data_IF_641172624738
#
_entry.id   IF_641172624738
#
_cell.length_a   1.000
_cell.length_b   1.000
_cell.length_c   1.000
_cell.angle_alpha   90.00
_cell.angle_beta   90.00
_cell.angle_gamma   90.00
#
_symmetry.space_group_name_H-M   'P 1'
#
loop_
_entity.id
_entity.type
_entity.pdbx_description
1 polymer ?
#
# COMPACT_ATOMS: atom_id res chain seq x y z
N UNK A 1 -17.44 -3.10 -0.73
CA UNK A 1 -16.48 -4.48 -1.01
C UNK A 1 -16.36 -5.96 -0.77
N UNK A 2 -16.59 -5.88 0.58
CA UNK A 2 -17.32 -7.43 0.65
C UNK A 2 -18.02 -8.18 -0.05
N UNK A 3 -18.28 -7.65 -0.63
CA UNK A 3 -19.81 -8.27 -1.61
C UNK A 3 -19.05 -9.46 -3.05
N UNK A 4 -17.68 -8.72 -3.39
CA UNK A 4 -17.58 -9.31 -4.23
C UNK A 4 -16.64 -10.66 -3.98
N UNK A 5 -16.14 -10.70 -3.14
CA UNK A 5 -15.12 -11.58 -1.98
C UNK A 5 -16.20 -12.80 -1.49
N UNK A 6 -17.36 -12.51 -0.79
CA UNK A 6 -18.58 -13.41 -0.21
C UNK A 6 -19.58 -13.59 -1.22
N UNK A 7 -19.48 -12.96 -2.55
CA UNK A 7 -20.16 -13.51 -3.73
C UNK A 7 -20.05 -15.05 -4.16
N UNK A 8 -18.77 -15.22 -4.08
CA UNK A 8 -18.53 -16.21 -4.18
C UNK A 8 -18.92 -17.86 -3.25
N UNK A 9 -19.63 -17.38 -2.06
CA UNK A 9 -20.02 -18.22 -0.70
C UNK A 9 -21.27 -18.58 -1.17
N UNK A 10 -22.13 -18.08 -2.12
CA UNK A 10 -23.09 -18.23 -2.23
C UNK A 10 -23.61 -17.63 -3.82
N UNK A 11 -23.30 -18.29 -5.16
CA UNK A 11 -23.46 -17.90 -6.51
C UNK A 11 -25.20 -18.31 -6.66
N UNK A 12 -26.18 -17.04 -6.71
CA UNK A 12 -27.60 -17.93 -6.88
C UNK A 12 -27.89 -19.36 -5.88
N UNK A 13 -27.47 -19.50 -4.76
CA UNK A 13 -26.90 -20.80 -4.23
C UNK A 13 -26.31 -21.68 -4.15
N UNK A 14 -25.22 -21.84 -5.37
CA UNK A 14 -24.42 -22.93 -5.10
C UNK A 14 -22.75 -22.36 -4.91
N UNK A 15 -21.74 -23.05 -4.23
CA UNK A 15 -21.49 -22.85 -2.83
C UNK A 15 -20.14 -22.61 -4.33
N UNK A 16 -19.46 -21.91 -4.54
CA UNK A 16 -18.84 -21.41 -5.37
C UNK A 16 -17.16 -20.94 -4.65
N UNK A 17 -16.91 -21.58 -3.46
CA UNK A 17 -15.47 -20.66 -2.66
C UNK A 17 -14.28 -21.25 -3.51
N UNK A 18 -14.41 -22.18 -4.16
CA UNK A 18 -12.79 -22.16 -4.75
C UNK A 18 -12.59 -21.55 -6.02
N UNK A 19 -13.44 -20.09 -6.70
CA UNK A 19 -13.25 -19.19 -7.16
C UNK A 19 -13.39 -17.95 -6.20
N UNK A 20 -13.25 -18.15 -5.06
CA UNK A 20 -12.67 -16.58 -4.64
C UNK A 20 -11.14 -16.99 -3.78
N UNK A 21 -10.77 -18.12 -3.95
CA UNK A 21 -9.43 -18.46 -3.50
C UNK A 21 -8.49 -18.42 -5.06
N UNK A 22 -8.98 -18.29 -6.52
CA UNK A 22 -8.37 -17.97 -7.83
C UNK A 22 -8.46 -17.02 -8.47
N UNK A 23 -9.70 -15.88 -8.04
CA UNK A 23 -9.73 -15.03 -8.64
C UNK A 23 -9.83 -13.69 -7.72
N UNK A 24 -10.18 -13.17 -7.02
CA UNK A 24 -10.22 -12.05 -6.21
C UNK A 24 -9.29 -11.53 -4.65
N UNK A 25 -8.67 -12.93 -4.53
CA UNK A 25 -7.26 -12.72 -3.13
C UNK A 25 -5.84 -12.58 -4.11
N UNK A 26 -6.12 -13.60 -5.09
CA UNK A 26 -4.93 -13.68 -5.84
C UNK A 26 -4.28 -12.57 -6.94
N UNK A 27 -5.27 -12.01 -7.28
CA UNK A 27 -5.25 -10.78 -8.49
C UNK A 27 -5.52 -9.19 -7.63
N UNK A 28 -4.64 -8.22 -7.93
CA UNK A 28 -4.76 -7.06 -7.75
C UNK A 28 -5.92 -6.53 -8.41
N UNK A 29 -6.91 -5.46 -7.60
CA UNK A 29 -8.21 -5.06 -8.58
C UNK A 29 -7.44 -3.73 -8.60
N UNK A 30 -8.35 -2.77 -9.60
CA UNK A 30 -8.17 -1.56 -9.62
C UNK A 30 -9.25 -0.29 -9.56
N UNK A 31 -9.54 0.10 -8.49
CA UNK A 31 -10.60 0.87 -8.42
C UNK A 31 -10.41 1.68 -7.63
N UNK A 32 -11.74 2.61 -7.83
CA UNK A 32 -11.74 4.15 -7.03
C UNK A 32 -12.47 3.73 -5.81
N UNK A 33 -11.09 3.91 -5.04
CA UNK A 33 -11.46 4.01 -3.14
C UNK A 33 -11.82 5.65 -2.80
N UNK A 34 -12.92 6.03 -2.19
CA UNK A 34 -13.23 7.09 -1.31
C UNK A 34 -12.63 7.21 -0.23
N UNK A 35 -11.44 8.29 -0.14
CA UNK A 35 -10.95 8.80 0.86
C UNK A 35 -11.43 8.47 2.71
N UNK A 36 -12.55 8.53 2.22
CA UNK A 36 -13.65 8.18 3.67
C UNK A 36 -13.29 6.76 4.33
N UNK A 37 -13.06 5.82 3.06
CA UNK A 37 -12.54 4.38 3.29
C UNK A 37 -11.31 3.81 4.06
N UNK A 38 -10.48 4.95 4.25
CA UNK A 38 -9.00 4.50 4.54
C UNK A 38 -8.88 5.11 6.13
N UNK A 39 -8.84 3.87 6.38
CA UNK A 39 -8.56 3.80 8.02
C UNK A 39 -7.41 3.66 8.54
N UNK A 40 -5.97 3.75 8.24
CA UNK A 40 -4.84 3.57 8.57
C UNK A 40 -3.49 5.02 8.09
N UNK A 41 -2.81 5.35 8.49
CA UNK A 41 -1.72 6.08 8.08
C UNK A 41 -1.41 5.47 6.35
N UNK A 42 -0.25 6.15 5.57
CA UNK A 42 0.25 5.90 4.17
C UNK A 42 1.91 5.66 4.48
N UNK A 43 2.03 4.68 3.62
CA UNK A 43 3.92 4.08 3.88
C UNK A 43 3.93 3.89 2.66
N UNK A 44 5.89 4.73 2.31
CA UNK A 44 6.86 4.78 1.33
C UNK A 44 6.74 3.66 0.92
N UNK A 45 6.83 2.63 -0.22
CA UNK A 45 6.81 1.61 -0.17
C UNK A 45 8.62 1.38 -1.50
N UNK A 46 7.97 2.10 -2.50
CA UNK A 46 9.55 2.32 -3.12
C UNK A 46 9.32 4.19 -3.79
N UNK A 47 10.79 4.75 -3.94
CA UNK A 47 11.15 5.83 -4.52
C UNK A 47 11.92 5.34 -5.95
N UNK A 48 11.27 5.84 -6.98
CA UNK A 48 12.05 6.26 -8.42
C UNK A 48 12.35 7.01 -9.34
N UNK A 49 13.37 7.47 -9.29
CA UNK A 49 14.36 8.59 -9.89
C UNK A 49 14.17 8.44 -11.24
N UNK A 50 13.78 8.80 -12.22
CA UNK A 50 13.56 8.54 -13.41
C UNK A 50 15.08 8.57 -14.19
N UNK A 51 15.86 9.33 -13.58
CA UNK A 51 16.93 10.04 -14.19
C UNK A 51 18.65 9.15 -13.30
N UNK A 52 18.26 8.38 -12.46
CA UNK A 52 19.06 7.35 -12.08
C UNK A 52 18.50 5.87 -11.83
N UNK A 53 17.31 5.80 -12.00
CA UNK A 53 17.44 4.54 -11.97
C UNK A 53 17.68 3.31 -12.93
N UNK A 54 17.44 2.25 -12.83
CA UNK A 54 18.24 1.13 -13.99
C UNK A 54 16.99 -0.06 -13.33
N UNK A 55 16.54 -0.46 -14.99
CA UNK A 55 16.16 -1.75 -14.90
C UNK A 55 16.08 -2.55 -13.63
N UNK A 56 17.24 -2.72 -13.64
CA UNK A 56 17.38 -3.99 -12.03
C UNK A 56 16.62 -3.20 -10.90
N UNK A 57 16.46 -2.46 -10.86
CA UNK A 57 16.31 -1.15 -9.56
C UNK A 57 14.96 -1.47 -9.48
N UNK A 58 13.78 -1.94 -10.40
CA UNK A 58 12.53 -1.43 -10.55
C UNK A 58 12.35 -3.14 -10.03
N UNK A 59 12.90 -4.19 -10.23
CA UNK A 59 12.71 -5.27 -8.77
C UNK A 59 12.86 -5.13 -7.82
N UNK A 60 11.81 -4.61 -6.61
CA UNK A 60 12.37 -4.22 -5.20
C UNK A 60 11.62 -4.74 -4.16
N UNK A 61 12.28 -4.47 -2.87
CA UNK A 61 11.86 -5.10 -1.90
C UNK A 61 11.81 -4.20 -0.31
N UNK A 62 10.73 -3.78 0.22
CA UNK A 62 11.10 -2.85 1.10
C UNK A 62 9.89 -2.94 2.14
N UNK A 63 10.65 -2.66 3.36
CA UNK A 63 9.62 -2.96 4.80
C UNK A 63 8.82 -1.61 4.92
N UNK A 64 7.35 -1.63 5.06
CA UNK A 64 6.51 -0.71 5.68
C UNK A 64 5.76 -1.46 7.14
N UNK A 65 5.49 0.21 7.75
CA UNK A 65 4.77 0.39 8.42
C UNK A 65 3.22 1.52 8.44
N UNK A 66 2.03 0.70 8.87
CA UNK A 66 1.17 1.75 8.71
C UNK A 66 0.47 1.63 9.75
N UNK A 67 -0.26 2.50 10.55
CA UNK A 67 -1.07 2.94 11.33
C UNK A 67 -2.20 3.38 11.55
N UNK A 68 -3.38 2.23 12.14
CA UNK A 68 -4.32 2.30 12.30
C UNK A 68 -5.05 3.58 12.81
N UNK A 69 -6.14 4.48 12.54
CA UNK A 69 -5.76 6.06 12.80
C UNK A 69 -7.72 5.85 13.46
N UNK A 70 -8.31 4.79 13.44
CA UNK A 70 -9.78 4.42 14.02
C UNK A 70 -9.85 3.31 14.14
N UNK A 71 -10.86 2.89 15.14
CA UNK A 71 -11.06 1.45 15.45
C UNK A 71 -11.95 1.07 13.71
N UNK A 72 -11.41 -0.70 13.37
CA UNK A 72 -11.66 -0.60 12.18
C UNK A 72 -11.38 -1.88 11.62
N UNK A 73 -12.02 -2.24 10.64
CA UNK A 73 -12.05 -3.74 10.01
C UNK A 73 -11.25 -3.66 8.34
N UNK A 74 -10.18 -4.07 8.49
CA UNK A 74 -9.77 -3.78 7.30
C UNK A 74 -9.79 -5.05 6.26
N UNK A 75 -9.79 -4.52 5.32
CA UNK A 75 -10.21 -5.96 4.39
C UNK A 75 -9.14 -5.55 3.02
N UNK A 76 -8.55 -4.57 3.03
CA UNK A 76 -7.66 -4.25 1.54
C UNK A 76 -6.39 -3.37 2.14
N UNK A 77 -5.31 -3.51 1.56
CA UNK A 77 -4.28 -2.50 1.10
C UNK A 77 -4.34 -2.24 -0.17
N UNK A 78 -4.34 -0.39 -0.07
CA UNK A 78 -4.05 0.41 -1.34
C UNK A 78 -2.67 0.40 -1.33
N UNK A 79 -2.44 0.62 -2.62
CA UNK A 79 -1.39 1.35 -3.48
C UNK A 79 -1.76 2.26 -4.39
N UNK A 80 -0.87 3.02 -4.41
CA UNK A 80 -1.39 4.13 -5.29
C UNK A 80 0.19 4.89 -5.37
N UNK A 81 0.25 6.04 -6.33
CA UNK A 81 1.42 6.28 -6.64
C UNK A 81 1.60 8.06 -6.78
N UNK A 82 2.44 8.74 -6.68
CA UNK A 82 2.56 10.24 -6.67
C UNK A 82 3.61 10.30 -7.49
N UNK A 83 3.65 11.48 -8.30
CA UNK A 83 4.85 12.13 -9.86
C UNK A 83 4.67 13.23 -9.67
N UNK A 84 6.40 13.77 -9.75
CA UNK A 84 6.67 15.01 -9.58
C UNK A 84 7.66 15.40 -10.33
N UNK A 85 7.74 16.24 -11.29
CA UNK A 85 8.16 16.53 -12.69
C UNK A 85 9.27 17.82 -11.95
N UNK A 86 10.37 18.02 -12.11
CA UNK A 86 11.98 18.76 -12.08
C UNK A 86 12.28 19.05 -13.01
N UNK A 87 12.62 20.16 -13.07
CA UNK A 87 13.82 20.83 -14.17
C UNK A 87 14.69 20.84 -14.44
N UNK A 88 15.65 20.06 -13.07
CA UNK A 88 16.67 19.91 -12.67
C UNK A 88 16.88 18.33 -11.91
N UNK A 89 17.66 17.83 -12.32
CA UNK A 89 18.27 16.39 -11.10
C UNK A 89 17.62 16.61 -10.11
N UNK A 90 16.63 15.52 -9.80
CA UNK A 90 15.33 16.63 -8.77
C UNK A 90 16.29 15.82 -7.44
N UNK A 91 16.32 17.03 -6.77
CA UNK A 91 16.67 17.31 -5.45
C UNK A 91 15.64 15.49 -4.53
N UNK A 92 16.45 14.21 -4.03
CA UNK A 92 15.38 13.33 -3.82
C UNK A 92 13.68 13.73 -3.30
N UNK A 93 13.12 13.40 -3.07
CA UNK A 93 12.22 13.40 -2.02
C UNK A 93 12.84 13.25 -0.51
N UNK A 94 11.42 13.17 0.46
CA UNK A 94 11.90 12.50 1.68
C UNK A 94 12.40 11.43 1.44
N UNK A 95 13.33 11.07 2.35
CA UNK A 95 13.89 10.39 2.40
C UNK A 95 13.17 9.55 3.07
N UNK A 96 13.50 7.67 3.16
CA UNK A 96 12.87 6.62 4.02
C UNK A 96 13.59 7.22 5.50
N UNK A 97 14.61 7.78 5.86
CA UNK A 97 15.34 8.12 6.84
C UNK A 97 14.62 9.93 7.64
N UNK A 98 13.74 10.39 6.59
CA UNK A 98 13.63 11.74 6.77
C UNK A 98 12.07 11.40 7.29
N UNK A 99 11.33 10.40 6.73
CA UNK A 99 9.56 9.84 6.92
C UNK A 99 9.87 9.35 8.65
N UNK A 100 10.48 8.68 9.09
CA UNK A 100 11.02 7.76 10.09
C UNK A 100 11.52 8.60 11.39
N UNK A 101 11.42 10.14 10.86
CA UNK A 101 11.95 11.11 11.84
C UNK A 101 10.75 11.69 13.15
N UNK A 102 11.39 12.24 14.26
CA UNK A 102 10.30 12.35 15.41
C UNK A 102 9.85 13.83 15.02
N UNK A 103 10.17 14.37 13.75
CA UNK A 103 8.93 15.43 12.90
C UNK A 103 7.84 14.82 12.93
N UNK A 104 7.55 13.85 12.03
CA UNK A 104 6.51 12.72 11.76
C UNK A 104 5.44 12.08 12.49
N UNK A 105 6.22 11.81 13.83
CA UNK A 105 5.39 10.75 14.93
C UNK A 105 4.55 11.39 15.30
N UNK A 106 4.35 13.05 15.64
CA UNK A 106 2.97 13.72 16.60
C UNK A 106 2.06 14.00 15.61
N UNK A 107 1.91 13.39 14.08
CA UNK A 107 0.25 13.84 13.40
C UNK A 107 0.04 14.90 13.05
N UNK A 108 1.16 16.45 13.47
CA UNK A 108 1.26 17.58 12.64
C UNK A 108 1.73 17.10 11.40
N UNK A 109 0.83 17.27 10.60
CA UNK A 109 1.45 17.50 9.17
C UNK A 109 1.98 18.62 9.04
N UNK A 110 2.91 19.12 9.12
CA UNK A 110 4.08 20.16 8.85
C UNK A 110 4.63 20.12 6.98
N UNK A 111 4.58 21.41 6.71
CA UNK A 111 4.66 21.63 4.65
C UNK A 111 5.67 20.56 4.52
N UNK A 112 6.71 20.17 5.21
CA UNK A 112 7.58 18.96 4.67
C UNK A 112 7.25 17.66 4.51
N UNK A 113 6.31 17.47 5.24
CA UNK A 113 5.41 16.13 4.70
C UNK A 113 4.78 16.11 3.85
N UNK A 114 4.36 17.22 3.48
CA UNK A 114 3.48 16.86 2.35
C UNK A 114 4.50 17.07 0.82
N UNK A 115 4.62 16.64 0.22
CA UNK A 115 5.79 16.42 -0.94
C UNK A 115 5.17 18.51 -1.60
N UNK A 116 6.07 18.97 -1.63
CA UNK A 116 6.38 20.09 -1.97
C UNK A 116 5.85 20.04 -3.29
N UNK A 117 5.17 20.75 -4.02
CA UNK A 117 5.67 21.53 -5.42
C UNK A 117 7.48 22.43 -5.35
N UNK A 118 7.86 21.71 -6.18
CA UNK A 118 8.91 22.94 -5.90
C UNK A 118 8.71 24.43 -6.21
N UNK A 119 8.95 25.30 -5.51
CA UNK A 119 8.35 26.79 -5.32
C UNK A 119 8.67 27.38 -6.88
N UNK A 120 10.02 26.66 -7.82
CA UNK A 120 9.74 26.77 -8.86
C UNK A 120 8.78 26.00 -10.16
N UNK A 121 7.92 26.68 -10.38
CA UNK A 121 7.33 26.43 -11.70
C UNK A 121 7.21 24.40 -12.15
N UNK A 122 6.97 24.03 -11.18
CA UNK A 122 6.91 22.64 -12.45
C UNK A 122 6.28 21.81 -11.38
N UNK A 123 5.10 21.07 -11.75
CA UNK A 123 3.69 20.49 -11.59
C UNK A 123 3.90 19.23 -10.71
N UNK A 124 3.03 18.16 -10.35
CA UNK A 124 2.90 17.15 -10.08
C UNK A 124 1.13 16.97 -9.82
N UNK A 125 1.38 15.23 -9.61
CA UNK A 125 -0.10 14.73 -9.15
C UNK A 125 -0.16 13.63 -8.48
N UNK A 126 -0.94 12.99 -7.74
CA UNK A 126 -1.36 11.99 -7.37
C UNK A 126 -2.17 11.15 -7.43
N UNK A 127 -2.41 9.79 -7.68
CA UNK A 127 -3.29 8.88 -7.80
C UNK A 127 -4.11 8.84 -6.40
N UNK A 128 -3.32 9.54 -5.79
CA UNK A 128 -4.30 8.42 -3.71
C UNK A 128 -5.59 9.09 -3.88
N UNK A 129 -6.53 8.11 -3.19
CA UNK A 129 -7.62 8.42 -2.70
C UNK A 129 -8.02 9.80 -2.22
N UNK A 130 -7.09 10.44 -1.58
CA UNK A 130 -7.71 11.77 -1.08
C UNK A 130 -7.22 12.95 -2.46
N UNK A 131 -6.59 12.40 -3.51
CA UNK A 131 -6.22 13.75 -5.00
C UNK A 131 -7.57 13.49 -5.42
N UNK A 132 -7.76 14.08 -6.92
CA UNK A 132 -8.44 13.98 -7.68
C UNK A 132 -8.66 12.62 -8.45
N UNK A 133 -9.59 11.83 -8.79
CA UNK A 133 -9.77 10.72 -9.09
C UNK A 133 -9.06 10.61 -10.88
N UNK A 134 -8.22 9.54 -10.92
CA UNK A 134 -7.51 9.41 -12.29
C UNK A 134 -7.93 8.47 -12.57
N UNK A 135 -7.51 8.20 -13.97
CA UNK A 135 -8.04 6.97 -14.14
C UNK A 135 -6.85 5.73 -14.18
N UNK A 136 -5.73 6.04 -13.48
CA UNK A 136 -5.30 4.70 -13.03
C UNK A 136 -5.61 4.36 -11.53
N UNK A 137 -6.88 5.40 -11.31
CA UNK A 137 -7.36 4.68 -10.04
C UNK A 137 -6.51 4.65 -8.70
N UNK A 138 -6.84 3.11 -8.31
CA UNK A 138 -5.93 3.21 -7.07
C UNK A 138 -5.56 1.37 -7.06
N UNK A 139 -4.84 0.67 -6.65
CA UNK A 139 -4.36 -0.79 -6.80
C UNK A 139 -4.68 -1.65 -5.45
N UNK A 140 -5.46 -2.08 -5.24
CA UNK A 140 -6.57 -2.60 -4.07
C UNK A 140 -6.00 -4.16 -3.87
N UNK A 141 -4.87 -4.50 -2.61
CA UNK A 141 -4.77 -5.79 -2.30
C UNK A 141 -5.81 -6.01 -1.44
N UNK A 142 -7.09 -7.06 -1.65
CA UNK A 142 -7.62 -7.83 -1.03
C UNK A 142 -6.73 -9.15 0.15
N UNK A 143 -7.38 -8.54 1.48
CA UNK A 143 -6.41 -9.43 2.75
C UNK A 143 -7.58 -10.82 2.27
N UNK A 144 -6.66 -12.20 2.35
CA UNK A 144 -7.29 -13.25 2.72
C UNK A 144 -8.39 -13.58 3.83
N UNK A 145 -7.61 -12.77 4.93
CA UNK A 145 -8.26 -12.42 6.15
C UNK A 145 -7.97 -11.47 6.77
N UNK A 146 -9.62 -10.16 6.82
CA UNK A 146 -9.95 -9.56 7.36
C UNK A 146 -9.08 -9.02 8.82
N UNK A 147 -8.43 -8.01 9.09
CA UNK A 147 -7.76 -7.23 10.30
C UNK A 147 -8.98 -6.40 11.27
N UNK A 148 -8.98 -7.23 11.94
CA UNK A 148 -9.17 -6.10 13.21
C UNK A 148 -8.53 -5.33 13.84
N UNK A 149 -8.50 -4.08 14.09
CA UNK A 149 -7.72 -2.84 14.52
C UNK A 149 -7.90 -1.93 15.00
N UNK A 150 -7.55 -1.55 16.05
CA UNK A 150 -8.34 -0.20 17.21
C UNK A 150 -7.38 0.77 16.74
N UNK A 151 -7.52 2.05 16.99
CA UNK A 151 -7.10 3.05 16.97
C UNK A 151 -5.57 3.11 17.62
N UNK A 152 -4.58 3.43 16.92
CA UNK A 152 -2.75 3.23 17.18
C UNK A 152 -2.06 1.74 16.83
N UNK A 153 -2.90 0.89 16.23
CA UNK A 153 -2.61 -0.25 16.39
C UNK A 153 -1.50 -0.20 15.25
N UNK A 154 -0.44 -1.30 14.57
CA UNK A 154 0.43 -0.99 13.61
C UNK A 154 0.04 -2.44 12.81
N UNK A 155 0.00 -2.01 11.15
CA UNK A 155 0.83 -3.58 10.69
C UNK A 155 2.06 -2.94 10.09
N UNK A 156 2.54 -3.92 10.56
CA UNK A 156 4.21 -4.04 9.94
C UNK A 156 4.34 -5.06 8.38
N UNK A 157 5.04 -4.81 8.34
CA UNK A 157 4.89 -5.71 6.76
C UNK A 157 6.43 -5.49 5.86
N UNK A 158 6.14 -6.30 4.92
CA UNK A 158 7.28 -5.97 3.75
C UNK A 158 6.62 -6.06 2.48
N UNK A 159 7.13 -5.54 1.75
CA UNK A 159 6.44 -5.34 -0.13
C UNK A 159 7.24 -5.69 -0.76
N UNK A 160 7.32 -6.84 -1.91
CA UNK A 160 8.20 -6.93 -2.59
C UNK A 160 7.46 -7.13 -4.12
N UNK A 161 7.63 -6.43 -5.31
CA UNK A 161 7.45 -5.96 -6.48
C UNK A 161 8.42 -6.32 -7.84
N UNK A 162 7.90 -7.63 -8.66
CA UNK A 162 8.94 -8.37 -9.14
C UNK A 162 8.46 -8.35 -10.76
N UNK A 163 9.34 -8.21 -11.47
CA UNK A 163 8.30 -8.51 -12.81
C UNK A 163 8.80 -9.92 -13.04
N UNK A 164 7.42 -10.37 -13.83
CA UNK A 164 6.88 -11.34 -13.87
C UNK A 164 7.71 -12.39 -14.83
N UNK A 165 8.40 -13.59 -14.57
CA UNK A 165 9.31 -14.52 -15.36
C UNK A 165 8.34 -14.95 -16.45
N UNK A 166 7.05 -15.36 -16.19
CA UNK A 166 6.28 -15.89 -17.26
C UNK A 166 5.26 -15.25 -17.88
N UNK A 167 5.17 -13.83 -17.54
CA UNK A 167 4.54 -12.68 -18.65
C UNK A 167 4.94 -11.73 -18.36
N UNK A 168 5.90 -10.83 -19.29
CA UNK A 168 7.21 -9.41 -18.62
C UNK A 168 6.54 -8.25 -18.75
N UNK A 169 5.30 -8.84 -19.01
CA UNK A 169 3.79 -7.29 -18.58
C UNK A 169 3.11 -7.44 -17.38
N UNK A 170 3.33 -8.81 -16.50
CA UNK A 170 2.75 -8.16 -15.49
C UNK A 170 4.31 -8.45 -14.25
N UNK A 171 3.27 -8.04 -12.65
CA UNK A 171 4.02 -7.81 -12.05
C UNK A 171 3.56 -8.96 -11.05
N UNK A 172 4.36 -9.57 -10.36
CA UNK A 172 4.52 -10.73 -9.34
C UNK A 172 4.78 -9.55 -8.07
N UNK A 173 3.84 -9.78 -6.93
CA UNK A 173 3.66 -8.83 -5.85
C UNK A 173 3.71 -9.30 -4.61
N UNK A 174 4.86 -9.58 -3.94
CA UNK A 174 4.51 -10.48 -2.23
C UNK A 174 4.24 -9.08 -1.30
N UNK A 175 3.45 -9.42 -0.22
CA UNK A 175 3.08 -8.82 0.78
C UNK A 175 3.06 -9.51 1.97
N UNK A 176 4.26 -9.49 2.49
CA UNK A 176 4.14 -9.89 4.18
C UNK A 176 3.75 -9.10 5.40
N UNK A 177 2.86 -9.57 5.98
CA UNK A 177 2.54 -8.49 7.07
C UNK A 177 2.02 -9.19 8.66
N UNK A 178 2.18 -8.56 8.99
CA UNK A 178 1.64 -8.74 10.87
C UNK A 178 0.71 -7.78 11.61
N UNK A 179 0.00 -7.78 12.44
CA UNK A 179 -0.67 -7.23 13.01
C UNK A 179 0.03 -6.67 14.20
N UNK A 180 0.44 -5.60 15.13
CA UNK A 180 0.64 -5.55 16.07
C UNK A 180 0.09 -4.44 16.92
N UNK A 181 -0.87 -4.90 18.13
CA UNK A 181 -1.52 -4.52 19.10
C UNK A 181 -0.74 -2.98 19.91
N UNK A 182 -1.05 -1.87 19.65
CA UNK A 182 -0.80 -0.48 20.36
C UNK A 182 -0.25 -0.80 21.87
N UNK A 183 -0.73 -1.52 22.54
CA UNK A 183 -0.13 -2.34 23.84
C UNK A 183 1.25 -2.77 23.66
N UNK A 184 1.72 -3.41 22.36
CA UNK A 184 3.01 -4.28 22.02
C UNK A 184 3.94 -3.98 21.21
N UNK A 185 3.66 -2.31 21.20
CA UNK A 185 4.39 -1.54 20.32
C UNK A 185 6.05 -1.85 20.23
N UNK A 186 6.46 -2.09 21.71
CA UNK A 186 7.61 -2.17 22.01
C UNK A 186 8.71 -3.10 22.25
N UNK A 187 7.66 -4.56 21.21
CA UNK A 187 8.06 -6.17 20.97
C UNK A 187 7.48 -6.31 20.21
N UNK A 188 7.32 -5.57 18.65
CA UNK A 188 6.67 -6.14 17.32
C UNK A 188 7.04 -7.55 17.16
N UNK A 189 8.49 -8.01 17.10
CA UNK A 189 9.23 -9.08 16.86
C UNK A 189 7.91 -10.72 17.59
N UNK A 190 7.22 -10.34 18.58
CA UNK A 190 6.40 -11.11 19.20
C UNK A 190 5.18 -11.41 18.19
N UNK A 191 4.37 -10.49 17.31
CA UNK A 191 3.64 -10.43 16.55
C UNK A 191 4.45 -11.26 15.21
N UNK A 192 5.12 -10.76 15.01
CA UNK A 192 5.85 -11.57 13.60
C UNK A 192 5.69 -12.86 13.77
N UNK A 193 5.54 -13.57 14.53
CA UNK A 193 4.97 -14.67 14.28
C UNK A 193 3.76 -15.32 13.73
N UNK A 194 3.22 -14.56 13.87
CA UNK A 194 2.26 -14.52 13.06
C UNK A 194 1.73 -13.78 11.33
N UNK A 195 3.30 -13.46 10.73
CA UNK A 195 3.31 -12.98 9.87
C UNK A 195 2.63 -14.20 8.54
N UNK A 196 1.65 -12.96 7.96
CA UNK A 196 0.88 -13.58 6.67
C UNK A 196 1.82 -13.36 5.69
N UNK A 197 2.21 -13.87 5.06
CA UNK A 197 2.48 -13.99 3.62
C UNK A 197 1.20 -14.12 2.25
N UNK A 198 1.03 -13.31 1.62
CA UNK A 198 0.09 -13.17 0.61
C UNK A 198 1.05 -12.76 -0.78
N UNK A 199 0.37 -13.61 -2.00
CA UNK A 199 1.06 -13.09 -3.60
C UNK A 199 -0.24 -12.53 -4.06
N UNK A 200 0.31 -11.76 -4.94
CA UNK A 200 -0.68 -11.04 -6.21
C UNK A 200 0.13 -10.92 -7.37
N UNK A 201 -0.98 -11.04 -8.22
CA UNK A 201 -0.89 -10.74 -9.87
C UNK A 201 -1.46 -9.58 -10.17
N UNK A 202 -0.34 -8.99 -10.95
CA UNK A 202 -1.14 -7.29 -11.35
C UNK A 202 -0.50 -7.53 -12.71
N UNK A 203 -1.89 -6.81 -13.51
CA UNK A 203 -2.17 -7.46 -15.08
C UNK A 203 -2.32 -6.04 -15.40
#
# INVERSE_FOLDING_TARGET
MSDRANYWNSVYGFKMSAMKETGPIKEADVDVIPSSAVVATRALVAEIDHGTTTPAALDFSSPFVVQATQDATIHALLGYFDVAFSCVQATPGPSREDLESAVYADGTVTPKALWKQPESSMGGFTTGPHGTPTHWKQTVFVLREPIVAAAGDELHGHFTCKKSTTNPRELDLEITYFHVPAAMKDQPELARQNAICQKYQLR
#
